data_IF_612388368355
#
_entry.id   IF_612388368355
#
_cell.length_a   1.000
_cell.length_b   1.000
_cell.length_c   1.000
_cell.angle_alpha   90.00
_cell.angle_beta   90.00
_cell.angle_gamma   90.00
#
_symmetry.space_group_name_H-M   'P 1'
#
loop_
_entity.id
_entity.type
_entity.pdbx_description
1 polymer ?
#
# COMPACT_ATOMS: atom_id res chain seq x y z
N UNK A 1 11.03 0.25 -6.40
CA UNK A 1 10.22 -0.96 -5.62
C UNK A 1 8.97 -0.42 -4.81
N UNK A 2 7.70 -0.75 -5.82
CA UNK A 2 6.60 -0.08 -4.27
C UNK A 2 5.52 -1.27 -3.44
N UNK A 3 5.06 -0.06 -2.53
CA UNK A 3 4.94 -1.79 -1.24
C UNK A 3 3.23 -0.81 -0.79
N UNK A 4 2.29 -1.64 -0.81
CA UNK A 4 0.94 -1.45 -0.07
C UNK A 4 0.76 -2.09 1.10
N UNK A 5 0.46 -1.00 1.92
CA UNK A 5 0.87 -1.47 3.38
C UNK A 5 -0.94 -1.27 4.13
N UNK A 6 -1.37 -2.36 4.21
CA UNK A 6 -2.71 -2.26 4.72
C UNK A 6 -2.99 -2.33 6.37
N UNK A 7 -3.74 -1.39 6.44
CA UNK A 7 -4.23 -1.76 8.32
C UNK A 7 -5.42 -1.87 8.22
N UNK A 8 -5.96 -2.87 9.21
CA UNK A 8 -7.46 -3.37 9.40
C UNK A 8 -8.00 -2.76 10.84
N UNK A 9 -9.37 -2.29 11.21
CA UNK A 9 -9.58 -2.04 11.62
C UNK A 9 -9.99 -3.26 12.68
N UNK A 10 -9.99 -4.28 12.67
CA UNK A 10 -9.25 -5.59 13.29
C UNK A 10 -7.92 -5.74 14.16
N UNK A 11 -7.21 -4.28 13.74
CA UNK A 11 -5.41 -4.96 14.68
C UNK A 11 -4.84 -5.29 13.42
N UNK A 12 -5.27 -6.18 12.49
CA UNK A 12 -4.39 -6.86 11.12
C UNK A 12 -3.26 -6.05 10.45
N UNK A 13 -2.40 -6.16 10.04
CA UNK A 13 -1.72 -5.25 8.86
C UNK A 13 -1.04 -6.74 7.75
N UNK A 14 -1.20 -5.93 6.52
CA UNK A 14 -0.63 -6.50 5.76
C UNK A 14 0.04 -6.19 4.78
N UNK A 15 1.11 -6.98 3.90
CA UNK A 15 2.13 -5.70 3.15
C UNK A 15 2.36 -6.91 2.11
N UNK A 16 2.34 -6.03 0.88
CA UNK A 16 1.87 -6.80 -0.57
C UNK A 16 3.36 -5.78 -1.61
N UNK A 17 3.45 -6.37 -1.96
CA UNK A 17 4.50 -5.64 -3.21
C UNK A 17 3.51 -5.44 -4.44
N UNK A 18 4.00 -3.90 -4.70
CA UNK A 18 3.22 -3.15 -6.46
C UNK A 18 3.85 -4.02 -7.42
N UNK A 19 3.68 -4.50 -8.34
CA UNK A 19 3.83 -4.53 -9.68
C UNK A 19 4.49 -3.35 -10.23
N UNK A 20 5.63 -3.76 -10.78
CA UNK A 20 6.03 -1.91 -11.71
C UNK A 20 5.41 -1.55 -12.65
N UNK A 21 4.95 -0.16 -12.54
CA UNK A 21 4.21 0.60 -13.21
C UNK A 21 3.07 0.54 -13.20
N UNK A 22 2.30 -0.33 -12.20
CA UNK A 22 0.39 -0.39 -11.40
C UNK A 22 0.46 0.63 -10.40
N UNK A 23 1.73 1.51 -9.72
CA UNK A 23 1.40 2.46 -8.54
C UNK A 23 0.51 3.29 -9.17
N UNK A 24 -0.23 4.25 -10.00
CA UNK A 24 -0.79 5.33 -10.44
C UNK A 24 -2.61 4.58 -10.44
N UNK A 25 -2.36 3.30 -10.59
CA UNK A 25 -3.66 2.35 -10.63
C UNK A 25 -4.15 2.06 -9.11
N UNK A 26 -2.76 1.79 -7.86
CA UNK A 26 -3.20 1.25 -6.57
C UNK A 26 -3.57 2.81 -6.30
N UNK A 27 -2.62 3.89 -6.23
CA UNK A 27 -2.96 5.34 -5.55
C UNK A 27 -5.17 5.97 -6.12
N UNK A 28 -4.65 5.32 -7.52
CA UNK A 28 -6.44 5.71 -7.87
C UNK A 28 -7.24 4.60 -7.21
N UNK A 29 -6.82 3.66 -7.24
CA UNK A 29 -8.12 2.69 -6.52
C UNK A 29 -8.59 2.99 -5.10
N UNK A 30 -7.08 3.38 -4.26
CA UNK A 30 -7.17 3.67 -2.72
C UNK A 30 -7.88 5.22 -3.15
N UNK A 31 -7.93 6.01 -3.60
CA UNK A 31 -8.23 7.34 -3.52
C UNK A 31 -10.24 7.19 -3.79
N UNK A 32 -9.90 6.30 -4.89
CA UNK A 32 -11.57 6.18 -5.49
C UNK A 32 -12.14 5.30 -4.31
N UNK A 33 -12.04 4.36 -3.45
CA UNK A 33 -12.82 3.44 -3.10
C UNK A 33 -12.69 4.33 -1.13
N UNK A 34 -12.70 5.17 -1.11
CA UNK A 34 -12.39 5.54 0.35
C UNK A 34 -14.12 5.41 0.72
N UNK A 35 -14.57 5.00 0.88
CA UNK A 35 -16.24 5.37 0.78
C UNK A 35 -17.28 4.37 0.63
N UNK A 36 -16.95 3.10 0.57
CA UNK A 36 -17.37 2.01 0.77
C UNK A 36 -17.21 1.03 -0.08
N UNK A 37 -17.09 -0.30 -0.80
CA UNK A 37 -16.74 -0.83 -1.49
C UNK A 37 -16.02 -2.22 -1.23
N UNK A 38 -15.87 -3.22 -2.40
CA UNK A 38 -15.08 -3.98 -2.88
C UNK A 38 -13.99 -3.61 -3.67
N UNK A 39 -12.32 -3.42 -3.38
CA UNK A 39 -11.25 -3.02 -4.10
C UNK A 39 -10.43 -4.14 -5.13
N UNK A 40 -9.81 -4.03 -6.11
CA UNK A 40 -9.45 -5.02 -6.35
C UNK A 40 -8.03 -4.83 -7.27
N UNK A 41 -6.87 -5.09 -6.55
CA UNK A 41 -5.30 -4.63 -6.65
C UNK A 41 -4.37 -5.47 -7.16
N UNK A 42 -3.68 -5.35 -8.54
CA UNK A 42 -2.65 -6.35 -8.51
C UNK A 42 -1.85 -6.48 -7.96
N UNK A 43 -1.20 -7.33 -7.27
CA UNK A 43 0.12 -6.86 -5.94
C UNK A 43 0.57 -8.24 -6.72
N UNK A 44 2.30 -8.91 -5.76
CA UNK A 44 3.07 -9.73 -6.12
C UNK A 44 3.02 -10.20 -4.64
N UNK A 45 2.76 -11.46 -4.90
CA UNK A 45 2.92 -12.55 -2.97
C UNK A 45 4.04 -12.73 -3.20
N UNK A 46 4.72 -12.48 -1.94
CA UNK A 46 5.45 -12.67 -1.29
C UNK A 46 6.35 -14.23 -1.11
N UNK A 47 5.38 -14.46 -1.16
CA UNK A 47 5.77 -16.47 -0.98
C UNK A 47 5.83 -16.77 -2.52
N UNK A 48 5.21 -16.42 -3.38
CA UNK A 48 5.29 -17.15 -4.59
C UNK A 48 5.80 -16.16 -5.61
N UNK A 49 6.37 -15.31 -5.31
CA UNK A 49 6.53 -13.97 -6.59
C UNK A 49 5.65 -14.38 -7.12
N UNK A 50 5.15 -14.11 -7.66
CA UNK A 50 3.39 -14.16 -8.35
C UNK A 50 2.46 -13.54 -8.35
N UNK A 51 2.37 -12.77 -9.75
CA UNK A 51 1.08 -11.92 -9.41
C UNK A 51 -0.18 -12.22 -9.19
N UNK A 52 -0.35 -11.71 -8.21
CA UNK A 52 -2.19 -12.26 -7.15
C UNK A 52 -2.96 -10.85 -7.62
N UNK A 53 -4.30 -11.25 -7.61
CA UNK A 53 -5.06 -10.31 -7.32
C UNK A 53 -5.47 -10.25 -6.05
N UNK A 54 -5.40 -9.22 -5.05
CA UNK A 54 -5.86 -8.78 -3.94
C UNK A 54 -7.03 -8.06 -4.25
N UNK A 55 -8.01 -8.76 -3.22
CA UNK A 55 -9.53 -8.31 -3.08
C UNK A 55 -9.57 -7.84 -1.84
N UNK A 56 -9.86 -6.68 -1.99
CA UNK A 56 -9.93 -5.86 0.05
C UNK A 56 -11.29 -5.23 -0.37
N UNK A 57 -12.13 -5.44 0.98
CA UNK A 57 -13.54 -5.01 1.55
C UNK A 57 -12.86 -3.50 2.75
N UNK A 58 -12.98 -2.86 2.01
CA UNK A 58 -12.28 -1.08 2.28
C UNK A 58 -13.22 -0.94 3.72
N UNK A 59 -14.55 -1.05 3.79
CA UNK A 59 -14.85 -1.08 5.18
C UNK A 59 -14.12 -1.72 6.37
N UNK A 60 -13.95 -2.41 5.85
CA UNK A 60 -12.42 -3.58 6.63
C UNK A 60 -11.14 -3.13 7.21
N UNK A 61 -10.70 -1.63 6.33
CA UNK A 61 -9.66 -1.49 6.36
C UNK A 61 -9.85 0.26 6.91
N UNK A 62 -8.82 0.27 7.70
CA UNK A 62 -8.85 1.73 8.68
C UNK A 62 -7.77 2.62 7.90
N UNK A 63 -6.73 1.89 7.30
CA UNK A 63 -5.78 3.18 6.85
C UNK A 63 -4.86 1.91 5.63
N UNK A 64 -4.48 2.34 4.51
CA UNK A 64 -3.84 2.47 3.47
C UNK A 64 -2.54 3.45 3.32
N UNK A 65 -1.46 2.84 3.06
CA UNK A 65 -0.60 3.80 2.63
C UNK A 65 0.74 2.65 1.21
N UNK A 66 0.89 3.47 0.36
CA UNK A 66 1.58 2.91 -0.64
C UNK A 66 3.10 3.68 -0.16
N UNK A 67 4.12 2.63 0.10
CA UNK A 67 5.54 3.10 -0.01
C UNK A 67 6.27 2.72 -1.23
N UNK A 68 6.30 4.18 -1.83
CA UNK A 68 7.94 3.79 -2.89
C UNK A 68 8.88 3.85 -2.34
N UNK A 69 10.10 2.57 -2.85
CA UNK A 69 11.23 2.87 -2.25
C UNK A 69 12.40 3.10 -3.08
N UNK A 70 11.76 3.76 -4.39
CA UNK A 70 12.23 4.68 -5.17
C UNK A 70 12.85 5.79 -4.05
N UNK A 71 12.42 6.78 -2.94
CA UNK A 71 12.60 7.60 -2.67
C UNK A 71 12.97 7.63 -1.18
N UNK A 72 14.18 6.68 -0.96
CA UNK A 72 15.95 7.44 -0.33
C UNK A 72 16.61 8.37 -0.40
N UNK A 73 15.87 9.30 -1.16
CA UNK A 73 16.56 10.31 -1.87
C UNK A 73 15.77 11.61 -1.42
N UNK A 74 15.19 12.13 -0.39
CA UNK A 74 15.21 13.41 -0.12
C UNK A 74 15.75 13.35 0.99
N UNK A 75 16.96 14.08 0.82
CA UNK A 75 17.10 15.17 1.37
C UNK A 75 16.38 16.49 1.69
N UNK A 76 16.27 17.13 3.01
CA UNK A 76 16.60 18.05 3.37
C UNK A 76 15.80 18.42 4.77
N UNK A 77 16.34 18.40 5.69
CA UNK A 77 15.41 19.33 7.16
C UNK A 77 14.64 19.05 7.92
N UNK A 78 14.94 18.38 9.07
CA UNK A 78 14.35 18.72 10.45
C UNK A 78 15.65 17.67 11.62
N UNK A 79 16.38 18.97 12.03
CA UNK A 79 17.03 18.30 13.76
C UNK A 79 15.72 18.53 14.17
N UNK A 80 16.25 16.93 15.00
CA UNK A 80 15.43 16.31 15.78
C UNK A 80 15.62 15.08 16.16
N UNK A 81 17.32 15.43 17.30
CA UNK A 81 17.65 14.44 18.24
C UNK A 81 16.76 14.10 19.24
N UNK A 82 16.66 13.06 19.31
CA UNK A 82 15.67 12.55 20.54
C UNK A 82 16.88 11.53 21.46
N UNK A 83 17.40 12.44 22.73
CA UNK A 83 17.95 10.95 23.28
C UNK A 83 17.14 10.73 24.11
#
# INVERSE_FOLDING_TARGET
MSYLLLYGVGGWSQRWQIPEGQDDLVHTEIARLGQEGIGRLSVIDSQTDAVATLVIAWQSVAAAVVIDSAGAGVGDSATGQYA
#
